data_IF_043836784026
#
_entry.id   IF_043836784026
#
_cell.length_a   1.000
_cell.length_b   1.000
_cell.length_c   1.000
_cell.angle_alpha   90.00
_cell.angle_beta   90.00
_cell.angle_gamma   90.00
#
_symmetry.space_group_name_H-M   'P 1'
#
loop_
_entity.id
_entity.type
_entity.pdbx_description
1 polymer ?
#
# COMPACT_ATOMS: atom_id res chain seq x y z
N UNK A 1 -16.98 -24.80 -12.65
CA UNK A 1 -15.22 -24.99 -13.09
C UNK A 1 -14.93 -23.81 -13.09
N UNK A 2 -13.40 -22.97 -12.54
CA UNK A 2 -12.83 -22.11 -12.51
C UNK A 2 -12.47 -22.19 -14.15
N UNK A 3 -12.45 -20.79 -15.03
CA UNK A 3 -11.71 -20.51 -16.18
C UNK A 3 -10.23 -21.43 -16.43
N UNK A 4 -9.75 -22.01 -17.15
CA UNK A 4 -8.44 -22.27 -17.21
C UNK A 4 -7.24 -20.35 -17.37
N UNK A 5 -6.36 -21.06 -16.60
CA UNK A 5 -5.40 -19.39 -16.92
C UNK A 5 -5.08 -18.52 -18.05
N UNK A 6 -4.74 -19.30 -18.77
CA UNK A 6 -4.37 -18.83 -20.15
C UNK A 6 -5.70 -19.19 -21.30
N UNK A 7 -7.00 -19.50 -20.79
CA UNK A 7 -7.99 -19.36 -21.40
C UNK A 7 -8.49 -18.00 -21.20
N UNK A 8 -8.73 -17.84 -19.54
CA UNK A 8 -8.50 -16.65 -19.18
C UNK A 8 -8.03 -15.43 -19.95
N UNK A 9 -6.55 -15.00 -20.04
CA UNK A 9 -5.75 -14.50 -20.58
C UNK A 9 -6.31 -13.90 -21.83
N UNK A 10 -6.20 -14.86 -22.68
CA UNK A 10 -6.81 -14.70 -24.21
C UNK A 10 -8.13 -14.09 -24.33
N UNK A 11 -9.16 -14.26 -23.34
CA UNK A 11 -10.52 -13.36 -23.51
C UNK A 11 -10.57 -12.20 -22.74
N UNK A 12 -9.20 -11.96 -21.61
CA UNK A 12 -9.01 -10.77 -21.58
C UNK A 12 -8.26 -9.77 -22.21
N UNK A 13 -7.33 -10.16 -23.36
CA UNK A 13 -6.66 -9.13 -24.02
C UNK A 13 -7.79 -9.41 -25.73
N UNK A 14 -8.67 -10.61 -25.86
CA UNK A 14 -9.82 -9.93 -26.74
C UNK A 14 -10.96 -8.63 -26.13
N UNK A 15 -11.29 -8.76 -25.21
CA UNK A 15 -11.76 -7.66 -24.69
C UNK A 15 -11.44 -6.61 -24.68
N UNK A 16 -9.97 -6.54 -24.43
CA UNK A 16 -9.17 -5.24 -24.07
C UNK A 16 -8.86 -4.33 -25.46
N UNK A 17 -8.88 -5.58 -26.38
CA UNK A 17 -8.81 -4.88 -28.03
C UNK A 17 -10.05 -4.66 -28.52
N UNK A 18 -11.14 -5.08 -28.49
CA UNK A 18 -12.25 -4.76 -28.49
C UNK A 18 -12.81 -3.34 -28.12
N UNK A 19 -12.84 -3.11 -26.78
CA UNK A 19 -13.22 -1.83 -26.33
C UNK A 19 -12.13 -0.40 -26.41
N UNK A 20 -10.80 -0.90 -26.85
CA UNK A 20 -10.12 -0.07 -27.70
C UNK A 20 -10.50 0.55 -29.30
N UNK A 21 -11.19 -0.21 -29.90
CA UNK A 21 -11.11 -0.05 -31.30
C UNK A 21 -12.50 0.17 -31.07
N UNK A 22 -13.44 0.03 -30.39
CA UNK A 22 -14.73 0.57 -30.12
C UNK A 22 -14.83 2.01 -29.94
N UNK A 23 -13.79 2.34 -28.76
CA UNK A 23 -13.54 4.03 -28.42
C UNK A 23 -12.79 4.37 -29.64
N UNK A 24 -12.27 3.99 -30.74
CA UNK A 24 -12.12 4.84 -32.26
C UNK A 24 -11.00 4.38 -32.50
N UNK A 25 -10.06 3.94 -31.88
CA UNK A 25 -8.18 3.63 -31.84
C UNK A 25 -7.97 2.42 -33.11
N UNK A 26 -7.56 2.45 -34.15
CA UNK A 26 -7.20 1.62 -34.58
C UNK A 26 -5.77 0.92 -34.04
N UNK A 27 -6.00 -0.36 -33.83
CA UNK A 27 -4.88 -1.46 -33.13
C UNK A 27 -4.06 -2.31 -34.34
N UNK A 28 -4.00 -1.80 -35.71
CA UNK A 28 -3.60 -2.97 -36.66
C UNK A 28 -3.31 -3.85 -35.85
N UNK A 29 -1.72 -4.54 -36.03
CA UNK A 29 -1.28 -5.77 -35.55
C UNK A 29 -0.76 -5.92 -34.25
N UNK A 30 -1.27 -4.80 -33.41
CA UNK A 30 -0.74 -4.67 -31.54
C UNK A 30 -1.06 -5.82 -30.92
N UNK A 31 -0.74 -6.67 -30.09
CA UNK A 31 -0.94 -7.56 -29.64
C UNK A 31 -1.12 -7.21 -27.81
N UNK A 32 -2.20 -7.60 -26.84
CA UNK A 32 -2.38 -7.13 -25.71
C UNK A 32 -0.96 -8.19 -25.20
N UNK A 33 -0.41 -7.92 -23.98
CA UNK A 33 0.68 -8.12 -22.89
C UNK A 33 -0.12 -8.83 -21.58
N UNK A 34 0.35 -9.65 -21.14
CA UNK A 34 -0.44 -10.11 -19.83
C UNK A 34 0.09 -9.86 -18.33
N UNK A 35 -1.29 -8.78 -17.70
CA UNK A 35 -0.68 -8.12 -16.36
C UNK A 35 -1.27 -8.52 -15.39
N UNK A 36 -0.60 -9.45 -14.42
CA UNK A 36 -1.41 -10.14 -13.41
C UNK A 36 -2.56 -10.98 -14.28
N UNK A 37 -3.77 -10.88 -13.64
CA UNK A 37 -4.98 -11.12 -14.23
C UNK A 37 -5.38 -10.61 -14.95
N UNK A 38 -4.94 -9.22 -15.58
CA UNK A 38 -5.35 -8.08 -16.48
C UNK A 38 -5.01 -8.42 -17.66
N UNK A 39 -4.62 -7.30 -18.47
CA UNK A 39 -4.34 -7.43 -19.99
C UNK A 39 -3.72 -5.66 -20.32
N UNK A 40 -2.96 -5.54 -20.76
CA UNK A 40 -2.26 -4.43 -21.16
C UNK A 40 -2.04 -4.14 -22.58
N UNK A 41 -2.33 -3.04 -22.97
CA UNK A 41 -2.00 -3.24 -24.74
C UNK A 41 -0.98 -1.37 -24.70
N UNK A 42 -0.03 -1.59 -25.64
CA UNK A 42 1.12 -0.08 -25.43
C UNK A 42 0.65 -0.18 -27.11
N UNK A 43 -0.66 1.38 -27.26
CA UNK A 43 -0.31 1.81 -28.47
C UNK A 43 0.29 3.40 -28.67
N UNK A 44 1.42 3.30 -29.27
CA UNK A 44 2.05 4.66 -29.49
C UNK A 44 3.13 4.93 -28.09
N UNK A 45 2.30 5.52 -27.47
CA UNK A 45 2.68 6.41 -26.58
C UNK A 45 1.99 6.20 -25.12
N UNK A 46 0.70 5.32 -25.68
CA UNK A 46 -0.46 5.35 -24.67
C UNK A 46 -0.32 3.66 -23.86
N UNK A 47 -0.56 3.64 -23.09
CA UNK A 47 -1.05 2.17 -22.13
C UNK A 47 -2.23 2.40 -21.72
N UNK A 48 -2.99 1.14 -22.40
CA UNK A 48 -4.45 1.02 -22.00
C UNK A 48 -4.24 -0.69 -21.07
N UNK A 49 -5.00 -0.46 -20.50
CA UNK A 49 -4.42 -1.17 -19.03
C UNK A 49 -6.58 -1.82 -19.04
N UNK A 50 -6.45 -2.90 -19.23
CA UNK A 50 -7.65 -3.95 -18.56
C UNK A 50 -7.38 -4.22 -17.07
N UNK A 51 -7.67 -3.49 -15.96
CA UNK A 51 -8.31 -3.48 -14.62
C UNK A 51 -8.08 -5.28 -14.04
N UNK A 52 -7.20 -5.97 -13.83
CA UNK A 52 -7.35 -7.22 -12.73
C UNK A 52 -8.63 -7.55 -12.27
N UNK A 53 -9.27 -8.59 -12.54
CA UNK A 53 -10.76 -9.31 -12.41
C UNK A 53 -10.61 -9.75 -10.94
N UNK A 54 -9.48 -10.24 -9.95
CA UNK A 54 -9.94 -10.38 -8.78
C UNK A 54 -9.19 -9.48 -7.64
N UNK A 55 -8.26 -8.37 -8.20
CA UNK A 55 -7.72 -7.34 -7.65
C UNK A 55 -8.01 -6.15 -8.50
N UNK A 56 -9.00 -5.53 -8.53
CA UNK A 56 -8.88 -4.27 -9.35
C UNK A 56 -8.13 -2.96 -8.22
N UNK A 57 -8.36 -2.89 -7.95
CA UNK A 57 -7.44 -2.18 -6.38
C UNK A 57 -6.23 -1.64 -6.78
N UNK A 58 -5.52 -3.06 -7.27
CA UNK A 58 -3.88 -2.82 -7.83
C UNK A 58 -3.53 -2.45 -9.00
N UNK A 59 -5.07 -2.35 -10.15
CA UNK A 59 -4.66 -2.17 -11.49
C UNK A 59 -3.87 -1.05 -11.83
N UNK A 60 -4.49 0.10 -10.98
CA UNK A 60 -3.74 1.96 -11.51
C UNK A 60 -2.21 1.75 -11.03
N UNK A 61 -1.87 0.84 -10.21
CA UNK A 61 -0.81 0.96 -8.85
C UNK A 61 0.43 0.02 -10.45
N UNK A 62 0.08 -0.44 -11.12
CA UNK A 62 0.56 -1.89 -12.08
C UNK A 62 0.60 -1.35 -13.12
N UNK A 63 -0.44 -0.47 -14.00
CA UNK A 63 -0.45 0.51 -15.32
C UNK A 63 0.76 1.76 -15.00
N UNK A 64 0.76 2.28 -13.85
CA UNK A 64 1.87 3.13 -13.44
C UNK A 64 3.26 2.38 -13.71
N UNK A 65 3.74 1.64 -13.21
CA UNK A 65 4.58 1.03 -13.12
C UNK A 65 5.08 0.38 -14.57
N UNK A 66 4.62 0.06 -14.91
CA UNK A 66 4.99 -0.80 -16.90
C UNK A 66 4.26 1.19 -17.44
N UNK A 67 3.96 2.10 -17.60
CA UNK A 67 4.16 3.07 -18.14
C UNK A 67 5.29 3.88 -17.82
N UNK A 68 5.93 3.79 -16.54
CA UNK A 68 7.29 4.10 -15.75
C UNK A 68 8.16 3.55 -16.54
N UNK A 69 8.17 2.54 -16.68
CA UNK A 69 9.14 1.14 -17.23
C UNK A 69 9.73 1.62 -18.60
N UNK A 70 8.18 1.97 -19.45
CA UNK A 70 8.44 1.75 -20.80
C UNK A 70 8.60 3.07 -21.42
N UNK A 71 8.91 4.55 -20.17
CA UNK A 71 8.26 5.67 -20.33
C UNK A 71 7.32 6.31 -21.25
N UNK A 72 6.25 5.85 -20.95
CA UNK A 72 5.22 6.32 -21.84
C UNK A 72 4.29 7.41 -20.86
N UNK A 73 3.83 7.90 -21.79
CA UNK A 73 3.11 9.27 -21.45
C UNK A 73 2.11 9.21 -20.65
N UNK A 74 0.90 8.54 -21.63
CA UNK A 74 -0.18 8.59 -21.42
C UNK A 74 -0.84 7.05 -20.63
N UNK A 75 -1.71 7.05 -19.60
CA UNK A 75 -2.44 5.51 -19.29
C UNK A 75 -3.65 6.16 -18.99
N UNK A 76 -4.06 4.24 -20.03
CA UNK A 76 -5.62 4.60 -19.82
C UNK A 76 -5.83 3.53 -18.59
N UNK A 77 -6.67 3.24 -17.75
CA UNK A 77 -7.31 2.18 -16.84
C UNK A 77 -8.69 1.83 -16.89
N UNK A 78 -8.94 0.89 -17.40
CA UNK A 78 -10.44 0.60 -17.84
C UNK A 78 -10.95 -0.56 -16.70
N UNK A 79 -12.33 -0.10 -15.78
CA UNK A 79 -12.39 -0.92 -14.91
C UNK A 79 -14.09 -1.22 -15.19
N UNK A 80 -13.81 -2.71 -14.89
CA UNK A 80 -15.49 -3.37 -14.95
C UNK A 80 -15.87 -3.04 -13.69
N UNK A 81 -15.72 -2.60 -12.61
CA UNK A 81 -16.22 -2.73 -11.60
C UNK A 81 -16.38 -1.17 -10.56
N UNK A 82 -17.41 -0.52 -10.55
CA UNK A 82 -17.78 0.44 -10.40
C UNK A 82 -17.08 1.13 -9.24
N UNK A 83 -16.88 0.82 -8.15
CA UNK A 83 -16.48 0.98 -6.77
C UNK A 83 -15.08 1.10 -7.10
N UNK A 84 -14.35 0.17 -7.74
CA UNK A 84 -12.53 -0.03 -7.76
C UNK A 84 -12.31 0.84 -8.80
N UNK A 85 -13.09 1.41 -9.82
CA UNK A 85 -12.83 2.57 -10.76
C UNK A 85 -13.23 4.03 -10.17
N UNK A 86 -14.06 4.20 -8.94
CA UNK A 86 -14.52 5.49 -8.60
C UNK A 86 -12.71 5.69 -7.41
N UNK A 87 -12.44 4.61 -6.66
CA UNK A 87 -11.41 4.53 -6.40
C UNK A 87 -10.12 5.53 -6.71
N UNK A 88 -10.26 4.50 -7.80
CA UNK A 88 -8.64 4.79 -8.76
C UNK A 88 -9.04 6.33 -9.63
N UNK A 89 -10.36 6.63 -9.52
CA UNK A 89 -10.31 7.98 -10.40
C UNK A 89 -9.95 8.82 -9.32
N UNK A 90 -10.53 8.88 -7.90
CA UNK A 90 -10.23 9.56 -6.77
C UNK A 90 -8.18 9.45 -6.59
N UNK A 91 -7.53 8.45 -6.32
CA UNK A 91 -6.51 8.59 -6.45
C UNK A 91 -5.89 9.31 -7.74
N UNK A 92 -6.24 9.11 -8.80
CA UNK A 92 -5.65 9.53 -10.07
C UNK A 92 -5.82 11.27 -10.23
N UNK A 93 -6.48 11.64 -9.00
CA UNK A 93 -6.70 13.40 -8.81
C UNK A 93 -5.32 13.63 -8.08
N UNK A 94 -4.33 13.01 -7.44
CA UNK A 94 -3.02 13.41 -6.93
C UNK A 94 -2.32 13.09 -7.68
N UNK A 95 -2.28 12.54 -9.42
CA UNK A 95 -1.36 12.43 -10.27
C UNK A 95 -1.22 13.47 -11.18
N UNK A 96 -0.15 13.56 -11.67
CA UNK A 96 0.20 14.86 -12.60
C UNK A 96 1.34 13.73 -13.83
N UNK A 97 0.68 14.14 -15.19
CA UNK A 97 -0.69 14.19 -15.25
C UNK A 97 -1.31 12.74 -14.91
N UNK A 98 -2.70 13.30 -14.72
CA UNK A 98 -3.64 12.40 -14.30
C UNK A 98 -3.80 10.78 -15.47
N UNK A 99 -3.98 9.88 -14.44
CA UNK A 99 -4.43 9.00 -15.43
C UNK A 99 -5.94 9.03 -16.15
N UNK A 100 -6.39 8.33 -17.08
CA UNK A 100 -7.62 8.32 -17.66
C UNK A 100 -8.38 7.12 -16.82
N UNK A 101 -9.29 7.36 -15.77
CA UNK A 101 -10.10 5.93 -15.87
C UNK A 101 -11.51 6.04 -16.29
N UNK A 102 -11.89 4.97 -16.94
CA UNK A 102 -12.77 4.98 -17.41
C UNK A 102 -13.67 3.68 -16.70
N UNK A 103 -14.90 3.46 -16.63
CA UNK A 103 -15.72 2.58 -16.42
C UNK A 103 -17.05 1.30 -17.57
N UNK A 104 -16.29 0.20 -17.78
CA UNK A 104 -16.80 -0.53 -18.85
C UNK A 104 -18.36 -0.63 -18.76
N UNK A 105 -18.51 0.23 -19.41
CA UNK A 105 -20.46 -0.32 -19.84
C UNK A 105 -20.86 -0.56 -20.85
N UNK A 106 -21.16 -1.73 -21.16
CA UNK A 106 -21.58 -3.33 -21.99
C UNK A 106 -20.14 -3.22 -22.78
N UNK A 107 -20.07 -1.95 -23.88
CA UNK A 107 -19.09 -1.94 -24.87
C UNK A 107 -18.54 -0.77 -24.44
N UNK A 108 -18.55 -0.02 -24.53
CA UNK A 108 -18.25 1.27 -23.96
C UNK A 108 -17.77 1.99 -22.87
N UNK A 109 -17.25 2.93 -22.61
CA UNK A 109 -16.05 3.70 -21.87
C UNK A 109 -17.12 4.13 -21.48
N UNK A 110 -17.03 4.51 -20.48
CA UNK A 110 -17.76 5.84 -19.87
C UNK A 110 -16.93 6.34 -18.48
N UNK A 111 -17.04 8.03 -18.84
CA UNK A 111 -15.71 8.54 -17.66
C UNK A 111 -16.64 8.46 -16.25
N UNK A 112 -15.34 8.31 -15.18
CA UNK A 112 -15.72 7.89 -14.19
C UNK A 112 -15.68 9.11 -13.26
N UNK A 113 -16.86 9.09 -11.89
CA UNK A 113 -16.86 10.68 -11.22
C UNK A 113 -16.08 9.79 -9.97
N UNK A 114 -14.73 10.51 -9.83
CA UNK A 114 -14.09 10.31 -8.29
C UNK A 114 -15.50 10.16 -6.88
N UNK A 115 -15.02 8.70 -5.79
CA UNK A 115 -15.30 8.48 -4.92
C UNK A 115 -15.05 9.55 -3.93
N UNK A 116 -15.71 9.62 -2.70
CA UNK A 116 -16.25 10.45 -1.81
C UNK A 116 -14.60 10.43 -0.72
N UNK A 117 -13.72 11.55 -0.60
CA UNK A 117 -12.63 11.18 -0.48
C UNK A 117 -13.31 10.60 1.40
N UNK A 118 -12.25 9.20 1.54
CA UNK A 118 -12.92 8.81 3.04
C UNK A 118 -11.91 9.43 3.84
N UNK A 119 -12.34 9.97 5.19
CA UNK A 119 -11.73 11.06 6.63
C UNK A 119 -10.99 9.65 7.30
N UNK A 120 -10.42 10.21 7.96
CA UNK A 120 -9.79 9.72 8.40
C UNK A 120 -10.84 9.16 10.33
N UNK A 121 -10.63 7.55 10.63
CA UNK A 121 -11.44 7.55 11.44
C UNK A 121 -10.91 7.99 13.00
N UNK A 122 -11.86 8.75 13.53
CA UNK A 122 -11.18 9.28 14.82
C UNK A 122 -11.54 8.12 16.30
N UNK A 123 -10.07 7.60 16.40
CA UNK A 123 -10.62 6.51 17.41
C UNK A 123 -11.41 6.80 18.49
N UNK A 124 -11.78 5.38 19.13
CA UNK A 124 -11.83 5.54 20.75
C UNK A 124 -10.71 5.68 21.48
N UNK A 125 -10.67 6.45 22.86
CA UNK A 125 -9.45 6.44 23.76
C UNK A 125 -8.99 5.22 23.84
N UNK A 126 -8.30 4.28 23.83
CA UNK A 126 -7.25 3.36 24.12
C UNK A 126 -7.58 3.36 25.90
N UNK A 127 -7.78 1.71 26.17
CA UNK A 127 -7.99 1.37 27.18
C UNK A 127 -7.12 1.50 28.20
N UNK A 128 -7.11 1.36 29.32
CA UNK A 128 -6.21 1.50 29.80
C UNK A 128 -5.20 0.40 30.71
N UNK A 129 -5.92 -0.80 30.13
CA UNK A 129 -5.82 -2.30 30.80
C UNK A 129 -5.01 -2.66 29.41
N UNK A 130 -5.37 -2.27 28.15
CA UNK A 130 -4.60 -2.48 26.94
C UNK A 130 -3.28 -1.55 26.61
N UNK A 131 -3.38 -0.39 27.34
CA UNK A 131 -1.64 -0.06 27.25
C UNK A 131 -0.92 -0.32 28.42
N UNK A 132 -1.60 -1.14 29.53
CA UNK A 132 -0.70 -1.43 30.79
C UNK A 132 0.06 -3.22 29.86
N UNK A 133 -1.23 -3.48 29.58
CA UNK A 133 -1.10 -5.28 29.02
C UNK A 133 0.45 -4.80 28.13
N UNK A 134 0.34 -3.96 26.89
CA UNK A 134 1.14 -3.75 26.40
C UNK A 134 2.53 -3.32 26.60
N UNK A 135 2.25 -2.41 27.67
CA UNK A 135 3.45 -1.72 28.14
C UNK A 135 4.41 -2.64 29.20
N UNK A 136 3.82 -3.40 30.14
CA UNK A 136 3.93 -4.51 30.73
C UNK A 136 4.85 -5.76 30.04
N UNK A 137 4.66 -6.16 28.41
CA UNK A 137 4.67 -6.71 27.99
C UNK A 137 6.30 -6.27 26.77
N UNK A 138 6.23 -4.93 27.05
CA UNK A 138 7.80 -4.36 26.32
C UNK A 138 7.04 -4.13 24.72
N UNK A 139 5.98 -3.74 24.71
CA UNK A 139 5.19 -3.63 23.06
C UNK A 139 4.69 -2.43 22.96
N UNK A 140 4.64 -1.53 22.00
CA UNK A 140 4.40 -0.44 21.59
C UNK A 140 2.75 -0.47 21.60
N UNK A 141 2.11 0.84 21.90
CA UNK A 141 0.86 1.43 21.47
C UNK A 141 0.45 1.84 20.50
N UNK A 142 -0.46 1.98 19.28
CA UNK A 142 -0.19 2.48 18.06
C UNK A 142 -1.84 2.31 18.02
N UNK A 143 -2.26 2.91 17.03
CA UNK A 143 -3.70 3.12 16.36
C UNK A 143 -3.58 3.22 15.36
N UNK A 144 -4.03 2.54 14.32
CA UNK A 144 -4.25 2.53 12.73
C UNK A 144 -5.62 1.80 12.29
N UNK A 145 -6.14 2.88 11.45
CA UNK A 145 -7.65 2.92 11.02
C UNK A 145 -8.35 2.36 11.86
N UNK A 146 -8.76 3.52 13.40
CA UNK A 146 -9.38 3.23 14.48
C UNK A 146 -9.51 1.73 15.22
N UNK A 147 -8.24 0.86 14.61
CA UNK A 147 -7.84 -0.11 15.26
C UNK A 147 -6.97 0.14 16.38
N UNK A 148 -6.87 0.06 17.49
CA UNK A 148 -5.94 -0.20 18.58
C UNK A 148 -4.63 -1.69 18.77
N UNK A 149 -3.37 -1.55 18.37
CA UNK A 149 -2.64 -2.23 18.01
C UNK A 149 -1.38 -2.31 18.79
N UNK A 150 -0.69 -3.48 19.46
CA UNK A 150 0.41 -3.54 19.88
C UNK A 150 1.64 -4.14 19.00
N UNK A 151 2.63 -3.48 18.62
CA UNK A 151 4.04 -3.79 17.81
C UNK A 151 5.10 -3.41 17.96
N UNK A 152 5.71 -4.45 17.61
CA UNK A 152 7.29 -4.07 17.92
C UNK A 152 8.33 -4.05 16.63
N UNK A 153 8.71 -2.55 16.53
CA UNK A 153 9.29 -2.18 15.57
C UNK A 153 8.56 -2.52 14.19
N UNK A 154 7.63 -2.12 14.07
CA UNK A 154 5.99 -1.88 13.51
C UNK A 154 5.32 -3.08 12.81
N UNK A 155 6.04 -4.23 13.51
CA UNK A 155 5.11 -5.80 13.19
C UNK A 155 4.21 -6.10 14.78
N UNK A 156 2.63 -5.92 14.07
CA UNK A 156 1.73 -6.31 14.76
C UNK A 156 1.82 -7.69 15.54
N UNK A 157 1.46 -7.26 17.54
CA UNK A 157 1.90 -8.65 17.78
C UNK A 157 0.60 -8.36 18.98
N UNK A 158 -0.32 -7.57 18.63
CA UNK A 158 -1.57 -7.74 19.38
C UNK A 158 -2.77 -6.76 18.82
N UNK A 159 -3.99 -6.85 18.91
CA UNK A 159 -4.76 -5.81 18.48
C UNK A 159 -6.49 -6.10 19.48
N UNK A 160 -6.95 -4.69 19.70
CA UNK A 160 -7.62 -4.71 20.33
C UNK A 160 -9.46 -4.87 19.47
N UNK A 161 -10.01 -5.79 19.43
CA UNK A 161 -11.41 -5.87 18.92
C UNK A 161 -12.40 -6.16 20.04
N UNK A 162 -13.17 -5.70 19.88
CA UNK A 162 -14.58 -5.39 20.87
C UNK A 162 -14.43 -5.53 21.90
N UNK A 163 -13.40 -4.82 22.68
CA UNK A 163 -12.77 -4.81 23.95
C UNK A 163 -11.74 -5.93 24.38
N UNK A 164 -12.15 -7.04 23.59
CA UNK A 164 -11.18 -8.17 23.37
C UNK A 164 -9.31 -8.13 22.97
N UNK A 165 -9.03 -8.45 23.96
CA UNK A 165 -7.14 -8.69 23.13
C UNK A 165 -6.49 -9.46 22.62
N UNK A 166 -6.70 -9.54 21.29
CA UNK A 166 -6.04 -10.59 20.49
C UNK A 166 -5.07 -10.48 20.51
N UNK A 167 -3.98 -11.72 20.38
CA UNK A 167 -2.28 -11.80 20.54
C UNK A 167 -2.38 -13.11 19.44
N UNK A 168 -1.08 -12.46 18.74
CA UNK A 168 -0.42 -13.28 17.50
C UNK A 168 0.00 -12.43 15.97
N UNK A 169 1.16 -12.57 15.77
CA UNK A 169 1.59 -12.40 14.36
C UNK A 169 0.89 -12.58 13.34
N UNK A 170 -0.54 -11.62 13.06
CA UNK A 170 -1.63 -12.06 11.84
C UNK A 170 -2.35 -12.83 12.13
N UNK A 171 -3.38 -13.22 11.02
CA UNK A 171 -4.85 -13.33 11.67
C UNK A 171 -4.59 -15.13 11.81
N UNK A 172 -4.24 -16.02 11.23
CA UNK A 172 -3.77 -17.36 11.51
C UNK A 172 -3.02 -17.88 12.49
N UNK A 173 -2.28 -16.85 13.44
CA UNK A 173 -1.39 -17.24 14.03
C UNK A 173 -2.14 -17.28 15.54
N UNK A 174 -3.28 -15.64 15.40
CA UNK A 174 -4.28 -15.90 16.76
C UNK A 174 -5.45 -16.93 16.86
N UNK A 175 -5.61 -17.27 15.44
CA UNK A 175 -6.73 -18.03 15.56
C UNK A 175 -5.75 -19.26 16.13
N UNK A 176 -4.83 -19.89 15.55
CA UNK A 176 -3.97 -20.97 16.23
C UNK A 176 -3.74 -21.05 17.58
N UNK A 177 -3.74 -19.69 17.91
CA UNK A 177 -2.94 -19.88 19.73
C UNK A 177 -4.26 -19.29 20.63
N UNK A 178 -5.74 -19.19 19.56
CA UNK A 178 -6.74 -19.01 20.45
C UNK A 178 -7.53 -21.02 20.91
N UNK A 179 -7.14 -21.74 19.80
CA UNK A 179 -7.44 -22.98 19.79
C UNK A 179 -6.90 -24.03 20.64
N UNK A 180 -5.58 -23.76 20.39
CA UNK A 180 -4.19 -24.38 21.25
C UNK A 180 -4.43 -24.33 22.66
N UNK A 181 -3.89 -22.53 23.57
CA UNK A 181 -3.84 -22.37 24.11
C UNK A 181 -5.34 -21.26 24.95
N UNK A 182 -6.00 -21.16 24.86
CA UNK A 182 -7.27 -20.53 24.96
C UNK A 182 -7.55 -20.36 27.11
N UNK A 183 -6.83 -21.69 27.37
CA UNK A 183 -6.86 -21.23 28.96
C UNK A 183 -5.76 -20.46 29.51
N UNK A 184 -4.80 -19.65 28.42
CA UNK A 184 -3.69 -18.97 28.85
C UNK A 184 -4.13 -17.69 29.23
N UNK A 185 -3.30 -17.10 30.12
CA UNK A 185 -3.47 -15.53 30.28
C UNK A 185 -2.92 -14.85 29.52
N UNK A 186 -3.89 -13.67 28.98
CA UNK A 186 -3.50 -12.86 27.79
C UNK A 186 -1.97 -12.46 28.06
N UNK A 187 -2.05 -11.87 29.34
CA UNK A 187 -0.91 -10.99 29.54
C UNK A 187 0.77 -11.72 29.57
N UNK A 188 0.26 -13.90 29.67
CA UNK A 188 1.63 -14.62 29.30
C UNK A 188 1.62 -14.92 27.65
N UNK A 189 0.61 -14.95 27.50
CA UNK A 189 0.53 -15.12 25.42
C UNK A 189 1.24 -13.93 25.15
N UNK A 190 0.82 -12.65 25.06
CA UNK A 190 1.57 -11.31 24.37
C UNK A 190 2.93 -11.12 25.13
N UNK A 191 3.63 -11.65 26.00
CA UNK A 191 4.94 -12.26 26.38
C UNK A 191 5.45 -12.96 25.71
N UNK A 192 5.16 -14.24 25.75
CA UNK A 192 5.73 -15.27 24.12
C UNK A 192 5.58 -14.89 23.20
N UNK A 193 4.32 -14.24 23.02
CA UNK A 193 4.47 -14.02 21.56
C UNK A 193 5.58 -12.53 21.07
N UNK A 194 5.58 -11.58 22.30
CA UNK A 194 6.85 -10.42 21.83
C UNK A 194 8.18 -10.94 22.21
N UNK A 195 8.27 -12.34 22.70
CA UNK A 195 9.53 -12.61 23.59
C UNK A 195 10.28 -13.06 21.94
N UNK A 196 9.05 -13.70 21.12
CA UNK A 196 9.75 -14.28 20.08
C UNK A 196 9.81 -13.56 18.95
N UNK A 197 9.04 -12.45 18.74
CA UNK A 197 9.30 -11.75 17.63
C UNK A 197 10.32 -10.88 17.94
N UNK A 198 10.61 -10.26 19.28
CA UNK A 198 12.29 -9.86 19.61
C UNK A 198 13.53 -10.69 19.26
N UNK A 199 13.56 -12.09 19.00
CA UNK A 199 14.84 -13.08 19.17
C UNK A 199 14.70 -12.70 17.45
N UNK A 200 13.93 -12.53 16.92
CA UNK A 200 13.97 -12.89 15.24
C UNK A 200 13.77 -11.48 14.62
N UNK A 201 13.38 -10.40 15.24
CA UNK A 201 13.22 -9.15 14.60
C UNK A 201 13.99 -8.39 15.29
N UNK A 202 15.13 -8.02 14.99
CA UNK A 202 16.16 -7.26 15.23
C UNK A 202 17.08 -6.43 14.44
N UNK A 203 18.01 -5.59 14.82
CA UNK A 203 18.60 -5.02 13.68
C UNK A 203 19.98 -6.17 13.36
N UNK A 204 20.18 -6.18 12.06
CA UNK A 204 20.30 -7.59 11.73
C UNK A 204 19.98 -8.98 11.94
N UNK A 205 19.21 -9.28 11.84
CA UNK A 205 17.89 -10.31 11.93
C UNK A 205 18.52 -11.23 10.22
N UNK A 206 18.69 -10.49 9.46
CA UNK A 206 18.92 -11.07 7.86
C UNK A 206 17.31 -11.69 7.50
N UNK A 207 17.40 -12.72 7.07
CA UNK A 207 16.08 -13.58 6.49
C UNK A 207 15.08 -14.10 7.21
N UNK A 208 15.14 -13.83 8.62
CA UNK A 208 14.15 -14.72 9.41
C UNK A 208 12.13 -14.19 8.74
N UNK A 209 11.54 -14.80 8.50
CA UNK A 209 10.19 -14.15 7.97
C UNK A 209 9.26 -12.78 9.24
N UNK A 210 9.75 -13.45 10.36
CA UNK A 210 9.73 -12.44 11.18
C UNK A 210 10.52 -10.90 11.22
N UNK A 211 12.06 -11.01 10.38
CA UNK A 211 12.41 -9.97 10.05
C UNK A 211 12.16 -9.26 8.69
N UNK A 212 11.19 -10.03 7.87
CA UNK A 212 11.27 -9.79 6.90
C UNK A 212 9.65 -9.54 6.05
N UNK A 213 8.88 -9.51 7.29
CA UNK A 213 7.29 -9.33 7.22
C UNK A 213 7.25 -7.62 7.77
N UNK A 214 6.48 -6.90 6.43
CA UNK A 214 6.01 -4.83 6.62
C UNK A 214 6.94 -4.45 7.44
N UNK A 215 8.35 -4.63 6.52
CA UNK A 215 9.60 -3.91 6.29
C UNK A 215 9.81 -2.41 6.37
N UNK A 216 8.59 -2.21 5.63
CA UNK A 216 8.43 -0.68 5.82
C UNK A 216 7.21 -0.07 6.64
N UNK A 217 7.18 -0.70 7.53
CA UNK A 217 6.83 -0.26 8.89
C UNK A 217 7.75 -0.27 9.77
N UNK A 218 9.20 -1.05 9.43
CA UNK A 218 9.91 -1.10 10.62
C UNK A 218 10.96 0.23 9.77
N UNK A 219 10.53 0.42 8.39
CA UNK A 219 11.50 1.95 7.81
C UNK A 219 10.48 3.47 8.96
N UNK A 220 9.45 3.37 9.17
CA UNK A 220 8.26 4.37 9.33
C UNK A 220 8.63 3.98 10.96
N UNK A 221 9.06 3.12 11.41
CA UNK A 221 9.29 3.19 13.26
C UNK A 221 10.88 3.69 12.79
N UNK A 222 11.84 3.39 12.50
CA UNK A 222 12.81 4.52 12.49
C UNK A 222 13.21 5.34 12.32
N UNK A 223 12.01 5.89 11.31
CA UNK A 223 12.04 7.62 11.45
C UNK A 223 11.07 7.90 12.29
N UNK A 224 10.15 7.69 12.53
CA UNK A 224 9.37 8.06 14.17
C UNK A 224 10.40 8.21 15.09
N UNK A 225 11.34 7.79 15.34
CA UNK A 225 12.24 7.42 16.85
C UNK A 225 13.45 8.38 15.95
N UNK A 226 13.77 8.10 15.25
CA UNK A 226 14.37 9.55 14.35
C UNK A 226 14.69 10.64 13.54
N UNK A 227 13.42 11.14 13.38
CA UNK A 227 13.12 12.17 12.19
C UNK A 227 14.23 12.48 10.79
N UNK A 228 15.13 13.02 12.01
CA UNK A 228 16.53 13.99 11.47
C UNK A 228 16.99 13.12 9.91
N UNK A 229 16.89 11.76 9.54
CA UNK A 229 17.12 10.85 8.84
C UNK A 229 16.56 11.29 7.63
N UNK A 230 15.58 11.44 7.71
CA UNK A 230 15.11 12.52 5.86
C UNK A 230 14.61 13.87 6.31
N UNK A 231 15.72 14.69 7.43
CA UNK A 231 15.64 16.01 7.59
C UNK A 231 14.21 16.39 7.91
N UNK A 232 13.71 16.12 8.48
CA UNK A 232 12.67 16.22 9.93
C UNK A 232 12.58 16.79 10.89
N UNK A 233 11.59 17.64 11.06
CA UNK A 233 11.89 18.27 13.11
C UNK A 233 11.04 16.84 13.80
N UNK A 234 9.95 17.06 12.80
CA UNK A 234 9.19 16.02 13.95
C UNK A 234 8.22 14.76 12.65
N UNK A 235 7.86 13.77 13.52
CA UNK A 235 7.10 12.72 12.50
C UNK A 235 5.75 11.84 13.44
N UNK A 236 4.93 11.90 12.76
CA UNK A 236 3.30 11.02 13.33
C UNK A 236 3.51 9.85 12.51
N UNK A 237 2.99 8.56 13.24
CA UNK A 237 2.37 7.81 12.32
C UNK A 237 1.28 8.51 11.12
N UNK A 238 0.94 8.15 10.47
CA UNK A 238 -0.07 8.45 9.40
C UNK A 238 -0.95 7.02 8.63
N UNK A 239 -2.07 6.79 8.94
CA UNK A 239 -2.86 5.95 8.28
C UNK A 239 -2.89 5.79 6.91
N UNK A 240 -2.45 4.60 5.79
CA UNK A 240 -2.54 4.18 5.10
C UNK A 240 -3.88 4.69 4.53
N UNK A 241 -4.02 5.04 3.00
CA UNK A 241 -5.31 5.49 1.99
C UNK A 241 -6.72 4.14 2.26
N UNK A 242 -5.67 2.83 2.57
CA UNK A 242 -6.48 1.82 1.98
C UNK A 242 -5.76 1.00 3.39
N UNK A 243 -6.93 0.35 4.11
CA UNK A 243 -6.31 -1.06 5.15
C UNK A 243 -5.80 -1.79 4.46
N UNK A 244 -5.12 -2.50 5.28
CA UNK A 244 -3.83 -3.51 5.00
C UNK A 244 -4.97 -4.75 5.48
N UNK A 245 -4.80 -5.80 4.40
CA UNK A 245 -5.71 -6.84 4.91
C UNK A 245 -4.77 -8.02 5.02
N UNK A 246 -3.70 -8.11 4.36
CA UNK A 246 -2.61 -9.47 4.70
C UNK A 246 -1.64 -8.82 4.92
N UNK A 247 -0.50 -9.34 5.99
CA UNK A 247 0.93 -9.01 6.61
C UNK A 247 1.78 -9.53 5.08
N UNK A 248 1.67 -10.41 4.26
CA UNK A 248 2.57 -11.09 3.49
C UNK A 248 2.39 -10.01 2.15
N UNK A 249 1.12 -8.97 1.73
CA UNK A 249 0.89 -8.48 0.92
C UNK A 249 1.62 -6.95 0.93
N UNK A 250 2.82 -6.99 0.22
CA UNK A 250 3.17 -5.24 -0.10
C UNK A 250 2.20 -4.15 -0.04
N UNK A 251 2.70 -3.09 0.97
CA UNK A 251 1.56 -1.68 0.65
C UNK A 251 2.51 -0.97 1.25
N UNK A 252 2.71 0.30 1.29
CA UNK A 252 2.93 1.04 1.85
C UNK A 252 2.78 1.56 3.29
N UNK A 253 3.88 2.06 4.24
CA UNK A 253 4.10 3.10 5.99
C UNK A 253 4.06 4.46 5.42
N UNK A 254 2.94 5.21 6.05
CA UNK A 254 3.15 6.35 5.72
C UNK A 254 2.83 6.94 7.40
N UNK A 255 3.76 8.62 7.40
CA UNK A 255 3.46 9.42 8.23
C UNK A 255 3.72 10.62 8.14
N UNK A 256 3.42 11.59 8.71
CA UNK A 256 3.07 13.10 8.89
C UNK A 256 3.88 13.86 9.44
N UNK A 257 4.91 14.72 9.48
CA UNK A 257 5.96 15.91 10.14
C UNK A 257 5.64 16.91 9.06
N UNK A 258 6.66 17.83 10.07
CA UNK A 258 7.11 19.23 9.61
C UNK A 258 9.16 19.07 9.24
N UNK A 259 9.29 20.00 8.38
CA UNK A 259 10.78 19.98 8.20
C UNK A 259 11.04 21.42 9.01
N UNK A 260 12.38 21.93 9.29
CA UNK A 260 12.55 22.98 9.64
C UNK A 260 12.00 24.50 9.35
N UNK A 261 11.48 24.65 7.78
CA UNK A 261 11.30 25.31 7.21
C UNK A 261 9.74 25.55 7.59
N UNK A 262 9.00 24.55 8.68
CA UNK A 262 7.51 24.59 8.66
C UNK A 262 6.75 24.34 7.62
N UNK A 263 7.17 23.57 6.23
CA UNK A 263 6.38 22.71 6.08
C UNK A 263 5.96 21.35 5.98
N UNK A 264 4.50 21.05 5.34
CA UNK A 264 4.24 19.86 5.85
C UNK A 264 4.54 18.80 4.88
N UNK A 265 5.09 17.85 5.45
CA UNK A 265 5.47 16.38 4.62
C UNK A 265 4.82 15.66 5.04
N UNK A 266 4.80 14.86 4.01
CA UNK A 266 4.43 13.29 3.73
C UNK A 266 5.38 12.47 3.48
N UNK A 267 5.59 11.43 4.36
CA UNK A 267 6.67 10.35 4.49
C UNK A 267 5.94 9.03 4.10
N UNK A 268 6.56 8.75 2.71
CA UNK A 268 5.69 7.26 2.45
C UNK A 268 7.13 6.11 2.21
N UNK A 269 7.08 5.09 3.17
CA UNK A 269 7.66 4.20 3.27
C UNK A 269 7.68 3.14 2.53
N UNK A 270 8.53 2.42 1.67
CA UNK A 270 7.82 1.03 0.96
C UNK A 270 9.12 0.11 0.76
N UNK A 271 8.92 -0.82 0.33
CA UNK A 271 10.14 -1.87 0.17
C UNK A 271 9.95 -3.02 -1.21
N UNK A 272 10.91 -3.07 -2.05
CA UNK A 272 10.68 -3.72 -3.04
C UNK A 272 10.05 -2.96 -4.22
N UNK A 273 9.05 -3.38 -5.40
CA UNK A 273 8.55 -2.57 -6.39
C UNK A 273 6.72 -3.09 -5.73
N UNK A 274 6.75 -1.88 -4.94
CA UNK A 274 5.31 -1.85 -4.46
C UNK A 274 4.26 -1.04 -5.57
N UNK A 275 3.23 -1.79 -5.85
CA UNK A 275 2.53 -1.32 -6.83
C UNK A 275 1.29 -0.47 -6.29
N UNK A 276 1.14 -0.41 -4.91
CA UNK A 276 0.14 0.24 -4.35
C UNK A 276 1.00 1.89 -3.65
N UNK A 277 2.35 2.28 -3.33
CA UNK A 277 2.98 3.05 -3.54
C UNK A 277 2.17 4.26 -4.11
N UNK A 278 2.54 4.47 -5.07
CA UNK A 278 1.95 5.72 -6.03
C UNK A 278 0.59 6.29 -5.44
N UNK A 279 -0.33 4.96 -5.90
CA UNK A 279 -1.78 4.99 -6.18
C UNK A 279 -1.82 5.59 -4.65
N UNK A 280 -1.72 5.24 -3.35
CA UNK A 280 -2.05 5.43 -1.65
C UNK A 280 -1.47 6.83 -1.86
N UNK A 281 -0.07 7.14 -2.07
CA UNK A 281 0.33 8.35 -1.69
C UNK A 281 -0.18 9.77 -2.55
N UNK A 282 -0.95 9.12 -3.71
CA UNK A 282 -1.46 10.27 -4.34
C UNK A 282 -2.83 10.74 -3.70
N UNK A 283 -3.49 9.20 -3.27
CA UNK A 283 -4.83 9.90 -2.50
C UNK A 283 -3.97 10.21 -1.06
N UNK A 284 -2.90 10.14 -0.23
CA UNK A 284 -3.37 11.10 0.67
C UNK A 284 -2.62 12.46 0.27
N UNK A 285 -2.17 12.73 -0.56
CA UNK A 285 -1.49 14.20 -1.69
C UNK A 285 -3.14 14.80 -1.49
N UNK A 286 -4.19 14.21 -2.28
CA UNK A 286 -5.54 14.48 -2.46
C UNK A 286 -6.24 14.72 -0.84
N UNK A 287 -6.12 13.90 0.53
CA UNK A 287 -6.57 14.09 1.41
C UNK A 287 -6.19 15.04 2.47
N UNK A 288 -4.68 15.41 1.74
CA UNK A 288 -3.96 16.22 3.13
C UNK A 288 -3.23 17.37 2.91
N UNK A 289 -3.38 17.29 1.26
CA UNK A 289 -2.18 18.57 0.42
C UNK A 289 -1.04 18.94 1.06
N UNK A 290 0.37 17.75 1.49
CA UNK A 290 1.57 18.40 1.72
C UNK A 290 2.41 19.25 1.09
N UNK A 291 2.69 20.13 1.66
CA UNK A 291 3.31 20.70 0.57
C UNK A 291 4.49 20.06 -0.36
N UNK A 292 5.21 18.88 0.71
CA UNK A 292 6.26 18.14 -0.27
C UNK A 292 5.67 16.54 0.33
N UNK A 293 6.51 15.36 -0.20
CA UNK A 293 6.55 13.87 -0.29
C UNK A 293 7.58 13.59 0.14
N UNK A 294 7.76 12.61 0.47
CA UNK A 294 9.54 11.90 1.00
C UNK A 294 8.86 10.47 0.89
N UNK A 295 9.63 10.01 -0.10
CA UNK A 295 9.43 8.54 -0.67
C UNK A 295 10.64 8.06 0.16
N UNK A 296 10.42 7.01 1.04
CA UNK A 296 11.94 6.25 1.36
C UNK A 296 12.05 4.81 1.23
N UNK A 297 12.84 4.61 0.35
CA UNK A 297 12.60 3.19 0.01
C UNK A 297 14.43 2.15 0.59
N UNK A 298 14.61 1.17 0.95
CA UNK A 298 16.48 0.53 0.95
C UNK A 298 17.08 0.97 -0.21
N UNK A 299 18.20 1.35 -0.10
CA UNK A 299 19.14 1.85 -1.40
C UNK A 299 18.60 0.47 -2.30
N UNK A 300 18.90 -0.76 -2.42
CA UNK A 300 18.76 -1.80 -3.25
C UNK A 300 16.97 -2.11 -3.77
N UNK A 301 16.15 -1.54 -3.40
CA UNK A 301 14.76 -0.81 -4.17
C UNK A 301 15.04 0.70 -4.64
N UNK A 302 16.20 1.37 -4.88
CA UNK A 302 16.18 2.71 -5.61
C UNK A 302 15.92 2.13 -7.03
N UNK A 303 14.94 2.12 -7.31
CA UNK A 303 15.79 1.61 -8.79
C UNK A 303 14.59 2.52 -9.65
N UNK A 304 15.08 2.75 -11.11
CA UNK A 304 14.58 3.53 -12.04
C UNK A 304 13.05 3.42 -12.48
N UNK A 305 12.68 2.52 -12.11
CA UNK A 305 10.91 2.01 -12.18
C UNK A 305 10.23 3.19 -11.16
N UNK A 306 10.45 2.78 -10.08
CA UNK A 306 10.35 3.73 -9.04
C UNK A 306 10.49 5.25 -8.91
N UNK A 307 11.39 5.47 -9.37
CA UNK A 307 12.14 7.10 -9.42
C UNK A 307 11.32 7.86 -10.46
N UNK A 308 11.08 6.80 -11.35
CA UNK A 308 10.17 7.58 -12.64
C UNK A 308 8.50 7.57 -12.19
N UNK A 309 8.49 6.39 -11.41
CA UNK A 309 6.55 6.33 -11.17
C UNK A 309 6.38 7.44 -9.79
N UNK A 310 7.39 7.72 -9.11
CA UNK A 310 6.94 8.44 -7.92
C UNK A 310 6.99 10.22 -8.71
N UNK A 311 7.53 10.67 -9.61
CA UNK A 311 7.61 11.43 -10.44
C UNK A 311 5.84 12.15 -10.61
N UNK A 312 5.02 10.93 -11.16
CA UNK A 312 3.68 11.45 -11.27
C UNK A 312 2.90 11.85 -10.28
N UNK A 313 3.73 11.99 -9.13
CA UNK A 313 2.30 12.67 -7.93
C UNK A 313 2.88 14.04 -7.90
N UNK A 314 1.48 14.64 -7.60
CA UNK A 314 1.27 15.85 -8.21
C UNK A 314 1.78 16.87 -7.10
N UNK A 315 2.32 16.43 -5.84
CA UNK A 315 3.18 17.22 -5.07
C UNK A 315 4.76 17.12 -5.21
N UNK A 316 5.70 18.20 -4.82
CA UNK A 316 7.09 17.93 -5.24
C UNK A 316 7.26 16.74 -4.27
N UNK A 317 8.18 15.55 -5.14
CA UNK A 317 7.86 14.56 -4.31
C UNK A 317 10.13 14.04 -4.81
N UNK A 318 10.54 13.83 -3.51
CA UNK A 318 11.91 13.15 -3.08
C UNK A 318 11.99 11.95 -3.01
N UNK A 319 13.24 11.02 -3.71
CA UNK A 319 13.24 9.74 -2.97
C UNK A 319 14.79 9.60 -1.93
N UNK A 320 14.19 8.88 -0.90
CA UNK A 320 15.64 9.07 0.08
C UNK A 320 15.92 7.41 0.27
N UNK A 321 16.88 7.07 -0.25
CA UNK A 321 17.00 5.69 0.39
C UNK A 321 17.99 5.95 1.95
N UNK A 322 17.14 4.69 2.39
CA UNK A 322 17.72 4.58 3.52
C UNK A 322 17.63 2.69 3.99
N UNK A 323 18.81 2.73 4.83
CA UNK A 323 19.11 1.11 5.12
C UNK A 323 18.43 0.67 6.07
N UNK A 324 18.04 -0.52 5.51
CA UNK A 324 16.94 -1.27 6.36
C UNK A 324 17.72 -1.98 7.51
N UNK A 325 16.71 -1.38 8.78
CA UNK A 325 17.83 -2.83 10.01
C UNK A 325 17.89 -3.71 10.25
N UNK A 326 17.24 -4.71 8.96
CA UNK A 326 16.96 -5.61 9.17
C UNK A 326 18.69 -6.56 7.99
N UNK A 327 18.92 -5.85 7.62
CA UNK A 327 19.97 -5.85 7.20
C UNK A 327 21.82 -6.09 7.65
#
# INVERSE_FOLDING_TARGET
>A
MPLDPERRAELQAIKLRALITEAGHDLGQTQPETLGQGSALILDNCCWLLADTERPEISLGQGILLAASRSLNELHVLFDHPQAAAKAARQAQGLKPAPTISLITERTLAPVTPGPVELAVTPLPCPDDFINLCSGAGVETVVEHGMWRGEILGLEVARLVDGITEVGVGRFDREAGALLHGDQPTSQALAAAADQVRAQRHPGAGAHPLATLVRERWLRHTLLADPTLVGLSDLAALDSATERTNLRDPAPAFAWGTNPDGQNVLVACSTGVDVNLVPQTAELIVRHQPDQVIVVVPPRDQLPVVEKSIQLLAAPTNLVPLEGPWT
#
